data_IF_693023833026
#
_entry.id   IF_693023833026
#
_cell.length_a   1.000
_cell.length_b   1.000
_cell.length_c   1.000
_cell.angle_alpha   90.00
_cell.angle_beta   90.00
_cell.angle_gamma   90.00
#
_symmetry.space_group_name_H-M   'P 1'
#
loop_
_entity.id
_entity.type
_entity.pdbx_description
1 polymer ?
#
# COMPACT_ATOMS: atom_id res chain seq x y z
N UNK A 1 -2.65 9.45 -5.07
CA UNK A 1 -1.61 9.02 -4.01
C UNK A 1 -0.20 9.28 -5.00
N UNK A 2 1.06 9.78 -4.11
CA UNK A 2 1.86 10.21 -5.43
C UNK A 2 3.11 9.85 -4.66
N UNK A 3 4.13 8.71 -5.39
CA UNK A 3 5.03 8.44 -4.61
C UNK A 3 5.39 7.85 -2.97
N UNK A 4 4.72 6.82 -2.60
CA UNK A 4 4.53 6.40 -1.55
C UNK A 4 5.89 4.76 -1.85
N UNK A 5 6.60 5.12 -0.62
CA UNK A 5 8.01 3.99 -0.58
C UNK A 5 7.30 3.05 0.68
N UNK A 6 6.86 2.27 1.29
CA UNK A 6 6.53 1.32 2.49
C UNK A 6 7.14 0.01 2.51
N UNK A 7 7.90 -0.33 3.79
CA UNK A 7 8.67 -1.57 3.51
C UNK A 7 7.38 -2.30 4.92
N UNK A 8 7.11 -2.90 4.86
CA UNK A 8 6.54 -3.48 6.40
C UNK A 8 7.48 -5.01 6.33
N UNK A 9 7.83 -5.30 7.63
CA UNK A 9 8.26 -6.36 8.22
C UNK A 9 7.41 -7.84 8.43
N UNK A 10 7.78 -9.03 8.64
CA UNK A 10 6.88 -9.74 9.11
C UNK A 10 6.65 -9.33 10.71
N UNK A 11 5.81 -9.58 11.56
CA UNK A 11 5.35 -9.15 12.68
C UNK A 11 5.27 -7.80 12.71
N UNK A 12 5.35 -7.12 12.28
CA UNK A 12 5.17 -5.47 12.50
C UNK A 12 3.68 -4.98 12.41
N UNK A 13 3.12 -3.86 12.74
CA UNK A 13 1.33 -3.33 12.88
C UNK A 13 1.79 -2.06 12.23
N UNK A 14 0.94 -1.94 11.56
CA UNK A 14 1.42 -0.14 11.01
C UNK A 14 -0.56 -0.13 10.79
N UNK A 15 -0.40 1.14 11.53
CA UNK A 15 -1.79 2.42 11.24
C UNK A 15 -1.69 3.02 10.50
N UNK A 16 -2.72 3.28 9.50
CA UNK A 16 -2.78 4.13 8.18
C UNK A 16 -3.88 5.30 8.80
N UNK A 17 -3.32 6.37 9.29
CA UNK A 17 -3.91 7.92 9.53
C UNK A 17 -3.81 8.53 8.92
N UNK A 18 -4.34 9.66 9.02
CA UNK A 18 -5.01 11.30 7.68
C UNK A 18 -6.35 11.49 7.80
N UNK A 19 -6.39 12.59 7.19
CA UNK A 19 -7.79 13.00 7.38
C UNK A 19 -8.60 11.92 6.10
N UNK A 20 -10.23 12.12 6.09
CA UNK A 20 -11.17 12.13 5.40
C UNK A 20 -10.34 12.31 3.54
N UNK A 21 -10.24 11.57 2.42
CA UNK A 21 -9.92 12.05 1.31
C UNK A 21 -8.20 11.82 1.08
N UNK A 22 -7.47 11.55 2.10
CA UNK A 22 -6.04 11.67 2.50
C UNK A 22 -5.91 9.93 1.17
N UNK A 23 -6.42 9.32 0.81
CA UNK A 23 -6.55 7.92 -0.14
C UNK A 23 -5.96 6.66 0.47
N UNK A 24 -6.76 6.47 1.70
CA UNK A 24 -6.48 5.56 2.75
C UNK A 24 -6.80 4.60 2.35
N UNK A 25 -7.96 4.21 1.91
CA UNK A 25 -9.19 3.51 1.36
C UNK A 25 -8.59 2.91 0.18
N UNK A 26 -7.82 3.85 -0.44
CA UNK A 26 -7.32 3.47 -2.16
C UNK A 26 -5.82 2.35 -1.88
N UNK A 27 -5.09 2.96 -0.89
CA UNK A 27 -3.86 2.76 -0.49
C UNK A 27 -4.34 0.92 -0.27
N UNK A 28 -5.14 0.59 0.81
CA UNK A 28 -5.29 -0.73 1.43
C UNK A 28 -6.29 -1.15 0.32
N UNK A 29 -6.88 -0.69 -0.92
CA UNK A 29 -7.00 -1.55 -2.24
C UNK A 29 -6.19 -2.00 -2.98
N UNK A 30 -4.74 -1.32 -3.30
CA UNK A 30 -4.02 -1.35 -3.67
C UNK A 30 -3.30 -2.34 -2.99
N UNK A 31 -2.96 -2.54 -1.59
CA UNK A 31 -2.05 -3.72 -0.74
C UNK A 31 -3.08 -4.99 -0.75
N UNK A 32 -4.42 -4.82 -1.12
CA UNK A 32 -4.90 -6.25 -1.49
C UNK A 32 -5.34 -6.56 -2.92
N UNK A 33 -4.48 -5.79 -3.55
CA UNK A 33 -4.97 -6.29 -5.55
C UNK A 33 -6.10 -6.00 -5.79
N UNK A 34 -7.00 -5.04 -5.30
CA UNK A 34 -8.18 -4.50 -6.03
C UNK A 34 -8.06 -3.39 -6.63
N UNK A 35 -7.20 -3.03 -6.59
CA UNK A 35 -6.67 -2.53 -7.76
C UNK A 35 -4.83 -2.48 -8.45
N UNK A 36 -5.12 -2.14 -9.68
CA UNK A 36 -3.30 -2.56 -9.63
C UNK A 36 -2.88 -0.87 -9.55
N UNK A 37 -1.87 -0.41 -9.36
CA UNK A 37 -0.70 0.55 -9.48
C UNK A 37 -0.03 0.80 -10.48
N UNK A 38 -1.14 2.06 -11.07
CA UNK A 38 -1.23 2.59 -12.52
C UNK A 38 0.58 2.65 -12.75
N UNK A 39 1.81 3.03 -11.66
CA UNK A 39 3.01 3.05 -11.74
C UNK A 39 3.23 2.82 -10.68
N UNK A 40 4.89 2.17 -10.32
CA UNK A 40 5.24 1.01 -9.67
C UNK A 40 5.14 -0.54 -9.06
N UNK A 41 5.48 -0.94 -8.17
CA UNK A 41 5.33 -2.31 -8.13
C UNK A 41 5.03 -2.77 -6.64
N UNK A 42 4.16 -3.66 -5.88
CA UNK A 42 4.07 -4.01 -4.84
C UNK A 42 4.45 -5.34 -4.54
N UNK A 43 5.37 -5.70 -3.72
CA UNK A 43 5.77 -6.94 -3.42
C UNK A 43 5.61 -7.79 -2.52
N UNK A 44 5.66 -8.58 -2.42
CA UNK A 44 5.18 -10.10 -0.85
C UNK A 44 6.40 -10.90 -0.98
N UNK A 45 7.23 -10.48 -0.32
CA UNK A 45 8.76 -11.57 0.04
C UNK A 45 9.26 -11.32 -0.89
N UNK A 46 9.40 -10.63 -1.53
CA UNK A 46 10.35 -9.92 -3.02
C UNK A 46 9.52 -10.38 -4.01
N UNK A 47 8.04 -11.28 -3.84
CA UNK A 47 7.14 -11.43 -5.22
C UNK A 47 6.09 -10.40 -5.70
N UNK A 48 5.97 -9.79 -6.99
CA UNK A 48 5.32 -8.74 -7.29
C UNK A 48 3.85 -9.48 -7.07
N UNK A 49 2.79 -9.09 -6.82
CA UNK A 49 1.52 -9.21 -6.07
C UNK A 49 0.69 -8.68 -7.35
#
# INVERSE_FOLDING_TARGET
MRHINLTINAGEKIALVGRNGAGKTTLIKLLTRLYDPSEGQILVDGVDL
#
